data_IF_561624943233
#
_entry.id   IF_561624943233
#
_cell.length_a   1.000
_cell.length_b   1.000
_cell.length_c   1.000
_cell.angle_alpha   90.00
_cell.angle_beta   90.00
_cell.angle_gamma   90.00
#
_symmetry.space_group_name_H-M   'P 1'
#
loop_
_entity.id
_entity.type
_entity.pdbx_description
1 polymer ?
#
# COMPACT_ATOMS: atom_id res chain seq x y z
N UNK A 1 -6.39 -20.25 -43.77
CA UNK A 1 -5.58 -19.62 -43.28
C UNK A 1 -5.29 -20.69 -41.80
N UNK A 2 -3.98 -21.70 -42.08
CA UNK A 2 -3.33 -22.93 -41.35
C UNK A 2 -3.29 -22.30 -39.77
N UNK A 3 -3.60 -22.41 -38.92
CA UNK A 3 -3.30 -22.20 -37.42
C UNK A 3 -2.16 -23.26 -37.36
N UNK A 4 -1.12 -23.67 -36.73
CA UNK A 4 -0.04 -23.87 -36.91
C UNK A 4 -0.48 -23.95 -35.35
N UNK A 5 -1.06 -24.84 -34.53
CA UNK A 5 -0.60 -25.15 -32.93
C UNK A 5 0.83 -25.90 -32.73
N UNK A 6 1.69 -24.43 -32.71
CA UNK A 6 2.63 -24.83 -32.01
C UNK A 6 2.28 -25.35 -30.88
N UNK A 7 2.46 -26.63 -29.65
CA UNK A 7 2.45 -27.30 -28.20
C UNK A 7 3.27 -26.37 -27.61
N UNK A 8 3.02 -25.07 -26.78
CA UNK A 8 3.22 -24.62 -26.10
C UNK A 8 3.83 -24.57 -25.11
N UNK A 9 5.29 -25.66 -25.23
CA UNK A 9 5.72 -26.53 -24.37
C UNK A 9 5.89 -25.33 -23.48
N UNK A 10 5.44 -25.59 -22.21
CA UNK A 10 5.48 -24.98 -21.08
C UNK A 10 6.43 -25.54 -20.24
N UNK A 11 7.83 -25.16 -19.83
CA UNK A 11 8.85 -25.63 -18.97
C UNK A 11 8.49 -26.21 -17.98
N UNK A 12 8.34 -27.40 -17.26
CA UNK A 12 7.65 -27.93 -16.06
C UNK A 12 8.00 -27.12 -14.89
N UNK A 13 9.05 -26.76 -14.61
CA UNK A 13 10.06 -26.24 -13.41
C UNK A 13 9.06 -24.64 -13.33
N UNK A 14 8.50 -24.12 -14.29
CA UNK A 14 8.08 -22.68 -14.47
C UNK A 14 7.16 -22.34 -13.35
N UNK A 15 5.78 -23.11 -13.70
CA UNK A 15 4.99 -23.30 -12.11
C UNK A 15 5.43 -23.09 -10.83
N UNK A 16 6.47 -24.10 -10.67
CA UNK A 16 7.18 -24.20 -9.66
C UNK A 16 7.88 -23.21 -9.08
N UNK A 17 8.54 -22.49 -9.95
CA UNK A 17 9.25 -21.64 -9.67
C UNK A 17 8.08 -20.04 -9.79
N UNK A 18 7.18 -19.91 -10.52
CA UNK A 18 6.49 -18.77 -9.83
C UNK A 18 5.80 -18.93 -8.75
N UNK A 19 5.71 -20.42 -8.37
CA UNK A 19 4.23 -20.25 -7.26
C UNK A 19 5.62 -20.02 -5.81
N UNK A 20 6.77 -20.02 -6.15
CA UNK A 20 7.79 -19.98 -4.76
C UNK A 20 8.01 -18.21 -5.05
N UNK A 21 8.45 -18.21 -5.91
CA UNK A 21 8.43 -16.53 -5.71
C UNK A 21 6.92 -15.57 -5.58
N UNK A 22 5.93 -15.94 -5.85
CA UNK A 22 4.39 -15.34 -5.15
C UNK A 22 4.23 -15.55 -3.82
N UNK A 23 4.57 -16.66 -3.08
CA UNK A 23 5.06 -17.21 -2.01
C UNK A 23 6.17 -16.17 -1.26
N UNK A 24 7.09 -16.26 -1.73
CA UNK A 24 8.27 -14.77 -1.17
C UNK A 24 8.07 -13.74 -1.14
N UNK A 25 7.10 -13.15 -2.31
CA UNK A 25 6.62 -12.02 -2.20
C UNK A 25 5.62 -11.93 -1.41
N UNK A 26 4.50 -12.49 -0.88
CA UNK A 26 3.46 -12.52 -0.17
C UNK A 26 4.67 -12.15 1.16
N UNK A 27 4.82 -12.92 1.87
CA UNK A 27 6.28 -13.04 2.58
C UNK A 27 6.64 -11.70 3.09
N UNK A 28 7.75 -10.80 1.87
CA UNK A 28 8.58 -9.83 1.95
C UNK A 28 7.49 -8.48 1.94
N UNK A 29 6.16 -8.56 0.85
CA UNK A 29 5.32 -7.88 0.84
C UNK A 29 6.31 -6.35 0.41
N UNK A 30 7.06 -6.19 -0.70
CA UNK A 30 7.62 -5.43 -1.19
C UNK A 30 7.06 -4.17 -1.51
N UNK A 31 7.44 -2.93 -1.15
CA UNK A 31 6.95 -1.79 -1.54
C UNK A 31 6.70 -1.38 -3.23
N UNK A 32 8.14 -1.97 -4.06
CA UNK A 32 8.04 -1.92 -5.24
C UNK A 32 8.58 -3.36 -5.83
N UNK A 33 7.45 -4.16 -6.08
CA UNK A 33 7.38 -5.59 -6.59
C UNK A 33 8.55 -5.67 -7.74
N UNK A 34 8.56 -4.72 -8.77
CA UNK A 34 9.77 -4.89 -9.82
C UNK A 34 10.92 -4.82 -9.83
N UNK A 35 11.14 -4.09 -8.56
CA UNK A 35 12.70 -3.75 -8.10
C UNK A 35 12.92 -5.26 -7.37
N UNK A 36 12.32 -5.53 -6.25
CA UNK A 36 12.27 -6.63 -5.72
C UNK A 36 12.43 -7.98 -6.12
N UNK A 37 11.36 -8.34 -7.73
CA UNK A 37 11.43 -9.03 -8.61
C UNK A 37 12.95 -9.15 -9.48
N UNK A 38 13.71 -8.23 -9.54
CA UNK A 38 14.79 -8.48 -10.38
C UNK A 38 15.67 -8.82 -9.11
N UNK A 39 15.93 -8.55 -8.11
CA UNK A 39 16.40 -9.04 -6.96
C UNK A 39 16.62 -10.36 -6.53
N UNK A 40 15.35 -10.99 -6.59
CA UNK A 40 14.38 -12.29 -6.38
C UNK A 40 15.04 -12.91 -7.19
N UNK A 41 15.07 -12.92 -8.79
CA UNK A 41 15.86 -13.67 -9.59
C UNK A 41 17.30 -13.65 -9.77
N UNK A 42 17.89 -12.54 -9.71
CA UNK A 42 19.57 -12.35 -9.45
C UNK A 42 19.73 -13.37 -8.59
N UNK A 43 19.06 -12.96 -7.38
CA UNK A 43 19.93 -13.77 -6.29
C UNK A 43 19.83 -15.37 -6.59
N UNK A 44 18.50 -15.72 -7.16
CA UNK A 44 18.25 -16.83 -7.27
C UNK A 44 19.12 -17.76 -8.09
N UNK A 45 19.52 -16.52 -9.39
CA UNK A 45 21.00 -17.31 -10.60
C UNK A 45 22.01 -17.51 -9.65
N UNK A 46 22.45 -16.75 -8.73
CA UNK A 46 23.36 -16.68 -8.24
C UNK A 46 23.76 -18.33 -7.12
N UNK A 47 22.80 -18.90 -6.56
CA UNK A 47 22.50 -20.07 -5.62
C UNK A 47 22.26 -19.37 -4.44
N UNK A 48 22.07 -17.76 -4.50
CA UNK A 48 21.76 -17.11 -2.97
C UNK A 48 20.68 -17.47 -2.36
N UNK A 49 20.36 -16.93 -0.93
CA UNK A 49 19.09 -17.06 -0.43
C UNK A 49 18.71 -15.53 -1.13
N UNK A 50 17.23 -15.72 -1.57
CA UNK A 50 16.74 -14.65 -2.03
C UNK A 50 16.25 -13.55 -0.61
N UNK A 51 15.90 -12.33 -0.66
CA UNK A 51 16.10 -10.93 0.38
C UNK A 51 14.39 -11.62 0.55
N UNK A 52 14.83 -12.76 1.95
CA UNK A 52 14.05 -13.14 3.13
C UNK A 52 13.84 -11.97 3.76
N UNK A 53 12.90 -11.04 4.36
CA UNK A 53 12.71 -9.88 5.19
C UNK A 53 13.00 -11.14 6.88
N UNK A 54 14.44 -10.49 7.06
CA UNK A 54 14.36 -10.62 8.75
C UNK A 54 13.37 -9.42 8.48
N UNK A 55 12.67 -9.91 10.00
CA UNK A 55 11.50 -9.64 11.05
C UNK A 55 12.39 -8.74 11.75
N UNK A 56 12.77 -7.29 10.75
CA UNK A 56 13.80 -6.58 11.86
C UNK A 56 12.38 -5.94 12.22
N UNK A 57 12.18 -5.76 12.99
CA UNK A 57 11.60 -5.08 14.29
C UNK A 57 11.38 -3.33 13.81
N UNK A 58 9.92 -3.47 12.60
CA UNK A 58 9.96 -2.43 12.47
C UNK A 58 8.26 -2.17 12.83
N UNK A 59 7.91 -1.34 14.06
CA UNK A 59 6.92 -1.15 14.42
C UNK A 59 6.88 -0.15 13.22
N UNK A 60 5.53 -0.82 12.56
CA UNK A 60 5.15 0.79 11.16
C UNK A 60 5.12 1.77 11.84
N UNK A 61 6.71 2.47 11.27
CA UNK A 61 6.39 4.00 11.52
C UNK A 61 5.33 4.03 10.44
N UNK A 62 3.98 4.08 11.27
CA UNK A 62 3.52 5.33 10.13
C UNK A 62 4.34 5.92 8.31
N UNK A 63 3.65 5.01 7.59
CA UNK A 63 4.35 5.25 6.04
C UNK A 63 3.50 6.32 5.72
N UNK A 64 3.79 7.47 6.15
CA UNK A 64 3.20 9.00 5.71
C UNK A 64 3.09 8.91 4.12
N UNK A 65 4.59 8.32 3.44
CA UNK A 65 4.51 8.25 2.40
C UNK A 65 3.79 7.94 1.27
N UNK A 66 2.58 7.08 1.92
CA UNK A 66 1.12 6.62 1.15
C UNK A 66 0.50 7.69 0.81
N UNK A 67 0.59 9.03 2.39
CA UNK A 67 -0.22 10.06 2.03
C UNK A 67 0.52 10.87 0.78
N UNK A 68 -0.74 11.43 -0.52
CA UNK A 68 0.22 12.19 -1.52
C UNK A 68 -0.97 13.52 -1.66
N UNK A 69 -0.40 14.44 -1.83
CA UNK A 69 -1.23 15.74 -2.01
C UNK A 69 -2.76 15.73 -3.02
N UNK A 70 -2.42 14.75 -3.63
CA UNK A 70 -3.91 14.46 -4.71
C UNK A 70 -4.66 13.48 -3.73
N UNK A 71 -4.39 12.54 -2.88
CA UNK A 71 -5.28 11.90 -2.32
C UNK A 71 -6.14 12.83 -1.08
N UNK A 72 -5.47 13.66 -0.77
CA UNK A 72 -6.18 14.63 -0.16
C UNK A 72 -6.85 15.77 -0.49
N UNK A 73 -6.61 15.83 -2.47
CA UNK A 73 -7.44 16.93 -2.83
C UNK A 73 -8.80 16.09 -3.14
N UNK A 74 -9.00 14.81 -3.34
CA UNK A 74 -9.87 13.73 -3.89
C UNK A 74 -10.71 13.74 -2.20
N UNK A 75 -10.24 13.74 -1.14
CA UNK A 75 -10.88 13.44 0.61
C UNK A 75 -11.52 14.82 0.04
N UNK A 76 -10.89 16.26 -0.02
CA UNK A 76 -11.69 17.69 0.51
C UNK A 76 -12.65 17.62 -0.87
N UNK A 77 -12.23 17.11 -1.97
CA UNK A 77 -13.38 17.15 -3.27
C UNK A 77 -14.85 16.42 -2.31
N UNK A 78 -14.43 15.43 -1.82
CA UNK A 78 -15.89 14.79 -1.20
C UNK A 78 -16.60 15.19 0.04
N UNK A 79 -15.83 15.72 0.76
CA UNK A 79 -16.67 16.76 2.31
C UNK A 79 -17.53 17.65 1.43
N UNK A 80 -17.12 18.46 -0.20
CA UNK A 80 -18.14 18.83 -0.56
C UNK A 80 -17.90 20.44 0.08
N UNK A 81 -16.74 21.07 1.00
CA UNK A 81 -17.37 22.44 1.69
C UNK A 81 -17.85 22.25 2.99
N UNK A 82 -18.19 21.14 3.88
CA UNK A 82 -18.96 21.10 4.97
C UNK A 82 -17.47 21.39 5.87
N UNK A 83 -17.74 21.92 6.62
CA UNK A 83 -17.14 22.69 7.98
C UNK A 83 -17.12 21.68 9.00
N UNK A 84 -17.92 20.97 9.30
CA UNK A 84 -18.17 19.95 10.49
C UNK A 84 -18.27 17.86 9.51
N UNK A 85 -17.45 17.15 9.82
CA UNK A 85 -17.56 16.18 9.41
C UNK A 85 -17.89 15.11 10.82
N UNK A 86 -18.62 14.20 10.03
CA UNK A 86 -18.79 12.60 11.40
C UNK A 86 -17.13 11.97 11.35
N UNK A 87 -16.83 11.56 12.56
CA UNK A 87 -15.59 10.64 12.56
C UNK A 87 -15.86 9.40 11.89
N UNK A 88 -17.19 8.97 11.80
CA UNK A 88 -17.96 7.77 10.99
C UNK A 88 -17.39 7.79 9.33
N UNK A 89 -18.31 9.06 9.27
CA UNK A 89 -18.26 9.55 7.65
C UNK A 89 -16.87 9.50 6.90
N UNK A 90 -16.09 10.32 7.74
CA UNK A 90 -15.05 10.93 7.52
C UNK A 90 -13.79 9.65 7.62
N UNK A 91 -14.37 7.98 8.19
CA UNK A 91 -13.41 7.33 8.60
C UNK A 91 -13.80 5.97 7.13
N UNK A 92 -15.39 6.29 6.29
CA UNK A 92 -15.66 5.31 5.67
C UNK A 92 -14.76 6.23 4.30
N UNK A 93 -14.89 7.20 4.28
CA UNK A 93 -14.70 8.31 3.01
C UNK A 93 -12.66 7.86 3.16
N UNK A 94 -11.94 8.01 4.03
CA UNK A 94 -10.55 7.16 4.21
C UNK A 94 -10.43 5.84 3.72
N UNK A 95 -11.65 4.96 3.89
CA UNK A 95 -11.32 3.91 3.23
C UNK A 95 -11.76 3.70 1.98
N UNK A 96 -12.31 4.49 1.36
CA UNK A 96 -12.83 4.53 -0.07
C UNK A 96 -11.66 4.74 -0.72
N UNK A 97 -10.77 6.04 -0.15
CA UNK A 97 -9.04 6.07 -1.08
C UNK A 97 -8.32 5.25 -0.69
N UNK A 98 -8.39 4.37 -0.14
CA UNK A 98 -7.65 3.66 0.36
C UNK A 98 -6.46 3.77 1.24
N UNK A 99 -6.46 4.59 2.47
CA UNK A 99 -5.43 4.63 2.91
C UNK A 99 -5.02 3.93 4.13
N UNK A 100 -4.13 3.84 4.97
CA UNK A 100 -4.11 3.56 5.42
C UNK A 100 -4.48 3.70 7.03
N UNK A 101 -5.71 2.63 8.17
CA UNK A 101 -5.97 3.42 8.76
C UNK A 101 -5.49 3.69 10.19
N UNK A 102 -4.34 3.17 10.56
CA UNK A 102 -3.10 3.77 11.28
C UNK A 102 -3.00 5.17 11.06
N UNK A 103 -2.69 5.64 10.28
CA UNK A 103 -2.76 7.04 9.54
C UNK A 103 -3.78 7.83 9.70
N UNK A 104 -5.40 7.68 9.58
CA UNK A 104 -6.17 8.20 10.31
C UNK A 104 -6.22 8.34 11.76
N UNK A 105 -5.85 7.10 12.23
CA UNK A 105 -5.79 6.93 13.49
C UNK A 105 -4.89 8.01 14.54
N UNK A 106 -3.43 8.28 13.57
CA UNK A 106 -2.55 9.41 14.30
C UNK A 106 -2.70 10.13 13.68
N UNK A 107 -3.60 11.05 12.83
CA UNK A 107 -4.34 12.28 12.93
C UNK A 107 -5.08 12.56 13.84
N UNK A 108 -6.17 11.36 13.86
CA UNK A 108 -7.03 11.71 15.15
C UNK A 108 -6.90 12.05 16.40
N UNK A 109 -5.68 11.10 16.68
CA UNK A 109 -4.87 11.07 17.97
C UNK A 109 -4.08 12.74 18.38
N UNK A 110 -3.79 13.10 17.06
CA UNK A 110 -3.20 14.31 17.64
C UNK A 110 -3.58 15.60 17.55
N UNK A 111 -4.51 15.42 16.73
CA UNK A 111 -5.85 16.32 16.46
C UNK A 111 -6.59 16.58 17.92
N UNK A 112 -6.64 15.22 18.69
CA UNK A 112 -7.78 15.16 19.59
C UNK A 112 -9.10 15.01 18.81
N UNK A 113 -9.72 14.86 18.02
CA UNK A 113 -10.86 14.74 17.07
C UNK A 113 -11.46 13.81 18.09
N UNK A 114 -13.02 13.95 17.99
CA UNK A 114 -13.67 13.21 18.75
C UNK A 114 -15.40 12.82 17.79
N UNK A 115 -16.54 12.96 17.59
CA UNK A 115 -17.51 12.55 16.84
C UNK A 115 -17.45 13.50 15.78
N UNK A 116 -17.62 14.87 16.08
CA UNK A 116 -17.37 15.81 14.93
C UNK A 116 -15.58 16.65 15.00
N UNK A 117 -15.94 16.91 13.71
CA UNK A 117 -14.20 16.63 13.19
C UNK A 117 -14.57 17.79 12.31
N UNK A 118 -13.97 19.15 12.94
CA UNK A 118 -13.71 20.56 11.81
C UNK A 118 -12.81 20.47 10.68
N UNK A 119 -13.32 20.06 9.31
CA UNK A 119 -12.75 19.61 8.24
C UNK A 119 -11.19 19.86 8.54
N UNK A 120 -11.35 21.80 8.23
CA UNK A 120 -10.34 21.77 7.38
C UNK A 120 -8.85 22.09 8.67
N UNK A 121 -9.31 21.45 10.09
CA UNK A 121 -7.84 21.41 11.13
C UNK A 121 -7.57 20.05 10.68
N UNK A 122 -8.41 19.30 10.40
CA UNK A 122 -8.05 17.67 10.14
C UNK A 122 -7.75 17.74 9.05
N UNK A 123 -7.82 18.51 7.99
CA UNK A 123 -7.34 18.40 6.58
C UNK A 123 -5.31 19.12 6.53
N UNK A 124 -5.68 19.83 7.59
CA UNK A 124 -4.24 20.84 7.67
C UNK A 124 -3.62 19.72 8.61
N UNK A 125 -3.82 19.32 9.64
CA UNK A 125 -2.83 17.89 10.12
C UNK A 125 -2.56 17.01 9.41
N UNK A 126 -3.63 16.35 8.64
CA UNK A 126 -3.26 15.78 7.27
C UNK A 126 -1.74 15.94 6.22
N UNK A 127 -2.37 17.23 6.19
CA UNK A 127 -1.25 17.94 5.24
C UNK A 127 0.38 18.22 5.76
N UNK A 128 0.17 18.37 7.24
CA UNK A 128 1.39 18.68 8.15
C UNK A 128 2.81 17.68 7.87
N UNK A 129 2.29 16.72 7.63
CA UNK A 129 2.47 15.30 7.59
C UNK A 129 3.23 14.85 6.41
N UNK A 130 2.65 15.43 5.62
CA UNK A 130 3.49 15.24 4.03
C UNK A 130 5.28 16.32 4.23
#
# INVERSE_FOLDING_TARGET
>A
MAQTDKPTCVPPELPKMLKEFAKAAIRAQPQDLIQWGADYFEALSRGEMPPVREQSERVPLCNWAELTPELLKILHSQVAGRLIIHAEELAQMWKVVNLPTDLFNSVMNVGRFTEEIEWLKFLALACSAL
#
